data_IF_858668822642
#
_entry.id   IF_858668822642
#
_cell.length_a   1.000
_cell.length_b   1.000
_cell.length_c   1.000
_cell.angle_alpha   90.00
_cell.angle_beta   90.00
_cell.angle_gamma   90.00
#
_symmetry.space_group_name_H-M   'P 1'
#
loop_
_entity.id
_entity.type
_entity.pdbx_description
1 polymer ?
#
# COMPACT_ATOMS: atom_id res chain seq x y z
N UNK A 1 13.20 -0.70 -4.90
CA UNK A 1 12.15 -0.17 -4.45
C UNK A 1 11.78 0.94 -5.14
N UNK A 2 10.25 1.23 -5.56
CA UNK A 2 9.58 2.53 -6.28
C UNK A 2 9.00 2.75 -5.17
N UNK A 3 8.52 3.38 -4.38
CA UNK A 3 7.13 3.70 -3.71
C UNK A 3 6.36 4.87 -4.59
N UNK A 4 4.87 4.46 -4.89
CA UNK A 4 3.91 5.73 -5.05
C UNK A 4 2.63 5.94 -4.25
N UNK A 5 2.68 6.77 -3.60
CA UNK A 5 2.12 7.15 -2.92
C UNK A 5 0.32 7.98 -3.09
N UNK A 6 -0.21 8.36 -2.06
CA UNK A 6 -1.62 8.47 -2.56
C UNK A 6 -2.24 8.19 -3.17
N UNK A 7 -2.34 6.61 -3.91
CA UNK A 7 -2.85 5.80 -4.31
C UNK A 7 -3.76 5.19 -3.87
N UNK A 8 -4.60 5.73 -5.23
CA UNK A 8 -6.48 6.01 -5.19
C UNK A 8 -7.23 4.67 -5.86
N UNK A 9 -6.67 4.70 -7.00
CA UNK A 9 -7.09 3.75 -8.53
C UNK A 9 -5.78 2.93 -9.04
N UNK A 10 -6.70 2.21 -9.36
CA UNK A 10 -5.82 1.05 -10.29
C UNK A 10 -5.04 1.90 -11.51
N UNK A 11 -5.73 2.84 -11.87
CA UNK A 11 -4.95 4.10 -12.80
C UNK A 11 -3.86 4.36 -12.59
N UNK A 12 -4.00 4.83 -11.53
CA UNK A 12 -2.53 5.88 -10.59
C UNK A 12 -1.26 4.87 -10.69
N UNK A 13 -1.92 3.17 -10.47
CA UNK A 13 -0.41 2.27 -10.46
C UNK A 13 -0.14 1.94 -11.91
N UNK A 14 -0.86 2.13 -13.18
CA UNK A 14 -0.60 1.81 -14.98
C UNK A 14 0.66 2.93 -14.69
N UNK A 15 -0.10 4.46 -14.57
CA UNK A 15 0.69 5.89 -14.56
C UNK A 15 2.32 5.36 -13.94
N UNK A 16 2.06 4.72 -13.38
CA UNK A 16 3.55 5.21 -12.30
C UNK A 16 4.43 3.92 -12.89
N UNK A 17 3.70 2.98 -13.30
CA UNK A 17 4.47 2.18 -14.30
C UNK A 17 4.58 2.05 -15.62
N UNK A 18 3.92 3.16 -16.40
CA UNK A 18 4.62 4.06 -17.48
C UNK A 18 5.64 4.97 -17.42
N UNK A 19 6.20 5.34 -16.46
CA UNK A 19 7.13 5.72 -16.26
C UNK A 19 8.44 4.70 -16.79
N UNK A 20 9.46 4.98 -17.44
CA UNK A 20 10.57 4.09 -17.53
C UNK A 20 11.46 4.27 -16.03
N UNK A 21 12.02 3.22 -16.16
CA UNK A 21 12.95 2.79 -14.67
C UNK A 21 14.17 2.31 -15.28
N UNK A 22 14.91 1.78 -14.20
CA UNK A 22 16.46 1.62 -14.22
C UNK A 22 16.09 0.20 -14.43
N UNK A 23 17.01 -1.04 -15.32
CA UNK A 23 16.27 -2.34 -15.24
C UNK A 23 17.10 -2.88 -13.71
N UNK A 24 15.83 -3.48 -13.41
CA UNK A 24 16.12 -4.51 -12.08
C UNK A 24 14.83 -3.35 -10.99
N UNK A 25 14.85 -1.93 -11.60
CA UNK A 25 13.83 -1.11 -10.12
C UNK A 25 12.52 -1.34 -10.59
N UNK A 26 12.04 -2.55 -11.60
CA UNK A 26 10.44 -2.95 -11.26
C UNK A 26 9.44 -2.90 -10.21
N UNK A 27 10.12 -2.80 -9.10
CA UNK A 27 9.66 -3.33 -7.66
C UNK A 27 8.77 -2.09 -7.46
N UNK A 28 7.74 -2.72 -6.99
CA UNK A 28 6.77 -1.74 -6.13
C UNK A 28 5.35 -2.23 -6.11
N UNK A 29 4.53 -2.06 -4.82
CA UNK A 29 4.86 -1.11 -3.61
C UNK A 29 4.14 0.33 -3.74
N UNK A 30 2.79 0.13 -3.26
CA UNK A 30 2.02 1.12 -3.44
C UNK A 30 1.70 1.46 -1.76
N UNK A 31 1.41 2.57 -1.53
CA UNK A 31 1.13 3.49 -0.18
C UNK A 31 -0.40 3.99 -0.12
N UNK A 32 -1.15 3.26 0.06
CA UNK A 32 -2.57 3.21 0.87
C UNK A 32 -2.40 4.54 1.95
N UNK A 33 -3.26 5.58 1.69
CA UNK A 33 -2.84 6.76 2.74
C UNK A 33 -4.21 7.61 2.68
N UNK A 34 -5.25 6.95 2.16
CA UNK A 34 -6.60 7.59 2.31
C UNK A 34 -7.51 6.78 2.22
N UNK A 35 -9.01 7.14 2.58
CA UNK A 35 -9.95 6.41 2.52
C UNK A 35 -10.50 6.19 1.64
N UNK A 36 -10.05 6.70 0.09
CA UNK A 36 -10.48 5.95 -1.46
C UNK A 36 -10.06 4.96 -1.96
N UNK A 37 -8.16 5.08 -1.38
CA UNK A 37 -7.51 3.80 -1.86
C UNK A 37 -8.28 2.65 -0.66
N UNK A 38 -8.07 2.92 0.48
CA UNK A 38 -8.84 1.60 1.22
C UNK A 38 -10.14 1.26 0.51
N UNK A 39 -11.06 1.75 0.00
CA UNK A 39 -12.30 1.13 -1.09
C UNK A 39 -11.71 0.54 -1.65
N UNK A 40 -10.64 0.80 -2.54
CA UNK A 40 -10.02 0.42 -4.01
C UNK A 40 -9.11 -0.86 -3.71
N UNK A 41 -8.90 -1.28 -2.72
CA UNK A 41 -7.68 -1.76 -2.25
C UNK A 41 -7.50 -3.45 -3.04
N UNK A 42 -8.90 -3.57 -3.30
CA UNK A 42 -9.04 -4.87 -4.07
C UNK A 42 -8.50 -4.89 -5.46
N UNK A 43 -8.79 -3.61 -6.29
CA UNK A 43 -8.50 -3.06 -7.85
C UNK A 43 -6.81 -2.84 -7.64
N UNK A 44 -6.44 -1.98 -6.73
CA UNK A 44 -5.17 -1.63 -6.64
C UNK A 44 -3.85 -3.29 -6.19
N UNK A 45 -4.43 -3.83 -5.58
CA UNK A 45 -3.90 -5.43 -5.20
C UNK A 45 -3.95 -6.20 -6.46
N UNK A 46 -5.16 -6.00 -7.10
CA UNK A 46 -4.86 -7.03 -8.11
C UNK A 46 -4.02 -5.97 -9.78
N UNK A 47 -3.55 -5.29 -9.57
CA UNK A 47 -2.71 -4.39 -10.30
C UNK A 47 -1.40 -4.72 -10.30
N UNK A 48 -1.09 -5.08 -8.75
CA UNK A 48 0.33 -4.76 -8.35
C UNK A 48 0.95 -5.94 -7.38
N UNK A 49 2.22 -6.44 -7.93
CA UNK A 49 2.86 -6.84 -6.50
C UNK A 49 3.32 -6.27 -5.36
N UNK A 50 2.43 -5.95 -5.10
CA UNK A 50 3.17 -5.13 -3.46
C UNK A 50 2.57 -3.81 -2.79
N UNK A 51 1.53 -3.44 -1.86
CA UNK A 51 0.92 -2.79 -1.37
C UNK A 51 1.80 -2.54 -0.03
N UNK A 52 1.94 -1.21 0.20
CA UNK A 52 1.72 -0.96 1.33
C UNK A 52 0.46 0.46 1.90
N UNK A 53 0.05 -0.20 3.64
CA UNK A 53 -0.82 0.86 4.00
C UNK A 53 -0.49 1.84 5.32
N UNK A 54 -0.67 2.43 4.91
CA UNK A 54 0.55 4.20 5.90
C UNK A 54 -0.98 4.52 6.98
N UNK A 55 -1.16 3.62 7.81
CA UNK A 55 -2.08 3.83 9.18
C UNK A 55 -2.25 5.03 9.97
N UNK A 56 -0.57 5.82 10.02
CA UNK A 56 -0.04 7.27 10.46
C UNK A 56 -1.07 8.19 9.11
N UNK A 57 -0.66 8.28 8.15
CA UNK A 57 -1.62 9.44 7.46
C UNK A 57 -3.30 9.35 7.24
N UNK A 58 -3.65 7.81 7.41
CA UNK A 58 -4.97 7.09 6.94
C UNK A 58 -5.46 7.91 8.68
N UNK A 59 -5.10 7.39 9.75
CA UNK A 59 -5.04 8.30 10.90
C UNK A 59 -6.04 10.04 11.13
N UNK A 60 -5.06 10.23 10.09
CA UNK A 60 -5.70 11.70 10.25
C UNK A 60 -6.92 12.03 9.37
N UNK A 61 -7.49 10.94 8.63
CA UNK A 61 -8.51 10.62 7.01
C UNK A 61 -9.84 10.06 7.94
N UNK A 62 -9.65 9.15 9.03
CA UNK A 62 -10.48 8.35 9.45
C UNK A 62 -10.01 8.34 11.17
N UNK A 63 -11.50 7.90 12.30
CA UNK A 63 -11.29 7.47 13.47
C UNK A 63 -10.27 6.40 13.61
N UNK A 64 -9.22 6.23 14.94
CA UNK A 64 -8.74 5.28 15.05
C UNK A 64 -9.26 3.95 15.36
N UNK A 65 -10.16 4.04 15.56
CA UNK A 65 -11.18 2.55 16.17
C UNK A 65 -11.61 2.01 14.31
N UNK A 66 -11.50 2.93 13.12
CA UNK A 66 -11.87 2.58 11.92
C UNK A 66 -10.53 2.01 11.23
N UNK A 67 -9.37 2.78 11.89
CA UNK A 67 -7.92 2.05 11.74
C UNK A 67 -8.32 1.14 11.61
N UNK A 68 -8.43 0.58 12.87
CA UNK A 68 -8.26 -1.08 13.77
C UNK A 68 -9.37 -2.07 12.76
N UNK A 69 -10.38 -1.32 12.30
CA UNK A 69 -11.16 -2.29 11.30
C UNK A 69 -10.68 -2.65 9.99
N UNK A 70 -9.98 -1.44 9.51
CA UNK A 70 -9.77 -1.69 7.95
C UNK A 70 -8.06 -2.48 8.14
N UNK A 71 -7.24 -2.49 9.18
CA UNK A 71 -6.11 -3.19 9.62
C UNK A 71 -6.52 -5.16 9.51
N UNK A 72 -7.64 -4.92 10.25
CA UNK A 72 -8.57 -6.42 10.10
C UNK A 72 -9.30 -6.78 8.76
N UNK A 73 -10.09 -6.14 8.46
CA UNK A 73 -10.41 -5.94 6.57
C UNK A 73 -9.39 -7.12 5.98
N UNK A 74 -8.26 -5.84 6.22
CA UNK A 74 -6.76 -6.06 5.34
C UNK A 74 -6.41 -7.52 5.32
N UNK A 75 -5.86 -7.62 6.59
CA UNK A 75 -4.92 -8.91 7.14
C UNK A 75 -5.06 -9.91 6.66
N UNK A 76 -6.51 -10.70 6.02
CA UNK A 76 -6.65 -12.07 5.14
C UNK A 76 -6.53 -11.95 3.95
N UNK A 77 -6.29 -10.43 3.35
CA UNK A 77 -5.74 -10.61 1.81
C UNK A 77 -4.63 -9.99 1.51
N UNK A 78 -3.92 -9.96 3.09
CA UNK A 78 -2.35 -9.95 3.23
C UNK A 78 -1.59 -10.98 2.89
N UNK A 79 -2.51 -12.33 3.91
CA UNK A 79 -2.01 -13.51 3.84
C UNK A 79 -1.64 -14.30 2.69
N UNK A 80 -3.09 -13.99 2.12
CA UNK A 80 -3.35 -14.30 0.19
C UNK A 80 -2.30 -14.22 -0.35
N UNK A 81 -1.76 -13.16 -0.22
CA UNK A 81 -0.62 -12.12 -1.60
C UNK A 81 0.54 -12.02 -0.71
N UNK A 82 0.83 -12.33 0.30
CA UNK A 82 2.34 -11.83 0.68
C UNK A 82 2.97 -10.98 0.50
N UNK A 83 1.85 -9.74 -0.08
CA UNK A 83 2.32 -8.32 -0.49
C UNK A 83 2.02 -7.22 0.30
N UNK A 84 1.11 -7.00 1.27
CA UNK A 84 0.83 -6.40 1.83
C UNK A 84 1.84 -5.95 3.35
N UNK A 85 2.24 -4.73 3.24
CA UNK A 85 3.02 -4.08 4.50
C UNK A 85 2.06 -3.07 4.94
N UNK A 86 2.87 -3.13 7.16
CA UNK A 86 2.22 -1.33 7.15
C UNK A 86 3.40 -0.62 7.11
N UNK A 87 3.18 0.10 7.38
CA UNK A 87 3.75 1.41 7.32
C UNK A 87 4.79 1.91 8.53
N UNK A 88 5.50 1.97 8.82
CA UNK A 88 6.57 2.16 9.90
C UNK A 88 7.11 3.25 10.63
N UNK A 89 6.57 4.41 9.39
CA UNK A 89 6.91 5.81 9.45
C UNK A 89 7.93 6.07 8.59
N UNK A 90 8.19 7.63 8.00
CA UNK A 90 9.04 8.33 6.99
C UNK A 90 10.23 8.05 7.04
N UNK A 91 11.36 7.59 7.60
CA UNK A 91 12.13 6.81 7.80
C UNK A 91 12.62 5.41 8.11
N UNK A 92 12.63 4.46 6.97
CA UNK A 92 13.98 4.22 6.43
C UNK A 92 13.06 3.03 5.17
N UNK A 93 14.45 3.23 3.85
CA UNK A 93 14.09 2.76 2.68
C UNK A 93 14.59 1.22 2.53
N UNK A 94 14.84 0.80 3.58
CA UNK A 94 15.27 -0.44 3.61
C UNK A 94 14.65 -1.89 4.71
N UNK A 95 13.70 -2.62 4.18
CA UNK A 95 13.42 -3.70 4.56
C UNK A 95 12.85 -3.68 6.11
N UNK A 96 11.25 -4.08 6.36
CA UNK A 96 10.61 -4.41 7.36
C UNK A 96 10.19 -5.19 6.93
N UNK A 97 9.97 -6.52 6.96
CA UNK A 97 9.03 -7.68 6.91
C UNK A 97 8.31 -7.77 8.35
N UNK A 98 7.38 -7.42 8.45
CA UNK A 98 6.19 -7.50 9.22
C UNK A 98 5.16 -8.95 8.68
N UNK A 99 6.23 -10.11 8.71
CA UNK A 99 5.35 -10.89 9.48
C UNK A 99 4.61 -10.82 10.59
N UNK A 100 3.25 -11.25 11.19
CA UNK A 100 3.18 -11.79 12.73
C UNK A 100 3.91 -12.62 12.64
#
# INVERSE_FOLDING_TARGET
MAFASFISKEADVHEFRAVPREKGKNKITSKIENREGVRMFDEILKARGGIVVAFGDLGIEITVEKVFLAQRMIQPSWEAHHLCHTDAGEHDQETLPYSC
#
